data_IF_022024862791
#
_entry.id   IF_022024862791
#
_cell.length_a   1.000
_cell.length_b   1.000
_cell.length_c   1.000
_cell.angle_alpha   90.00
_cell.angle_beta   90.00
_cell.angle_gamma   90.00
#
_symmetry.space_group_name_H-M   'P 1'
#
loop_
_entity.id
_entity.type
_entity.pdbx_description
1 polymer ?
#
# COMPACT_ATOMS: atom_id res chain seq x y z
N UNK A 1 -3.66 23.36 -6.92
CA UNK A 1 -4.32 22.96 -5.89
C UNK A 1 -3.39 22.03 -5.22
N UNK A 2 -2.76 21.09 -4.92
CA UNK A 2 -2.56 20.10 -4.18
C UNK A 2 -1.54 20.81 -3.20
N UNK A 3 -0.57 22.14 -3.61
CA UNK A 3 0.24 23.04 -3.04
C UNK A 3 -0.68 24.16 -2.20
N UNK A 4 -1.73 24.42 -2.71
CA UNK A 4 -2.77 25.40 -2.02
C UNK A 4 -3.72 24.48 -0.98
N UNK A 5 -3.94 22.99 -1.02
CA UNK A 5 -4.40 22.35 0.14
C UNK A 5 -3.23 21.99 0.87
N UNK A 6 -2.17 21.43 0.99
CA UNK A 6 -1.24 21.13 1.87
C UNK A 6 -0.48 22.74 2.24
N UNK A 7 -0.74 23.87 1.76
CA UNK A 7 -0.94 25.05 2.71
C UNK A 7 -1.74 25.44 3.55
N UNK A 8 -2.81 25.06 2.97
CA UNK A 8 -4.42 25.56 3.58
C UNK A 8 -4.32 24.36 5.19
N UNK A 9 -3.77 23.09 4.59
CA UNK A 9 -3.70 22.19 5.70
C UNK A 9 -3.03 22.77 7.13
N UNK A 10 -1.37 23.36 6.96
CA UNK A 10 -0.68 24.06 7.52
C UNK A 10 -1.45 25.13 8.37
N UNK A 11 -2.12 25.97 7.90
CA UNK A 11 -3.12 26.87 8.93
C UNK A 11 -3.94 26.35 9.94
N UNK A 12 -3.73 25.17 10.14
CA UNK A 12 -4.85 24.28 10.94
C UNK A 12 -3.74 22.54 11.38
N UNK A 13 -2.40 23.06 11.45
CA UNK A 13 -1.42 21.86 12.20
C UNK A 13 -2.08 20.46 11.48
N UNK A 14 -2.30 20.79 9.92
CA UNK A 14 -2.26 19.39 9.51
C UNK A 14 -1.77 19.11 8.22
N UNK A 15 -1.16 18.12 8.49
CA UNK A 15 0.02 17.68 7.35
C UNK A 15 -0.77 16.52 6.28
N UNK A 16 -0.34 17.03 4.97
CA UNK A 16 -1.12 16.20 3.74
C UNK A 16 -0.28 15.11 3.17
N UNK A 17 -0.37 14.03 3.92
CA UNK A 17 0.66 13.11 3.25
C UNK A 17 -0.30 12.73 1.97
N UNK A 18 0.15 12.48 0.95
CA UNK A 18 -0.03 12.11 -0.84
C UNK A 18 -0.35 10.37 -0.24
N UNK A 19 -1.53 10.04 -0.80
CA UNK A 19 -1.63 8.35 -0.98
C UNK A 19 -1.82 8.29 -2.44
N UNK A 20 -1.09 7.15 -3.41
CA UNK A 20 -1.20 6.87 -4.65
C UNK A 20 -1.33 5.34 -4.45
N UNK A 21 -1.53 4.76 -5.78
CA UNK A 21 -1.84 3.30 -5.88
C UNK A 21 -0.58 3.29 -6.84
N UNK A 22 0.41 2.30 -6.28
CA UNK A 22 1.50 1.75 -6.70
C UNK A 22 1.66 0.77 -7.37
N UNK A 23 0.67 -0.65 -7.51
CA UNK A 23 0.44 -1.45 -7.53
C UNK A 23 -0.74 -2.34 -7.71
N UNK A 24 -2.03 -1.83 -7.37
CA UNK A 24 -3.06 -2.47 -7.41
C UNK A 24 -4.12 -1.11 -6.89
N UNK A 25 -5.57 -1.64 -7.49
CA UNK A 25 -6.60 -0.73 -7.61
C UNK A 25 -6.73 0.68 -8.30
N UNK A 26 -5.88 0.35 -9.83
CA UNK A 26 -5.82 1.07 -11.15
C UNK A 26 -6.49 0.35 -12.06
N UNK A 27 -7.87 0.31 -12.15
CA UNK A 27 -8.66 -0.28 -13.13
C UNK A 27 -9.41 0.99 -13.70
N UNK A 28 -9.72 2.00 -13.60
CA UNK A 28 -10.56 3.31 -13.69
C UNK A 28 -8.80 3.67 -14.63
N UNK A 29 -7.93 3.24 -13.89
CA UNK A 29 -6.54 4.40 -14.61
C UNK A 29 -6.39 3.50 -16.04
N UNK A 30 -6.01 1.94 -15.38
CA UNK A 30 -5.62 1.13 -16.80
C UNK A 30 -6.83 0.74 -18.07
N UNK A 31 -8.07 0.99 -17.44
CA UNK A 31 -8.54 1.09 -19.30
C UNK A 31 -8.21 2.18 -20.12
N UNK A 32 -7.46 2.97 -20.03
CA UNK A 32 -7.31 3.73 -21.06
C UNK A 32 -5.80 3.54 -21.88
N UNK A 33 -6.14 4.07 -23.47
CA UNK A 33 -4.87 4.16 -24.33
C UNK A 33 -3.62 4.14 -23.65
N UNK A 34 -3.68 5.48 -22.55
CA UNK A 34 -1.74 5.82 -22.16
C UNK A 34 -1.34 4.80 -21.35
N UNK A 35 -2.19 3.36 -20.76
CA UNK A 35 -1.70 2.52 -20.05
C UNK A 35 -0.98 1.34 -20.71
N UNK A 36 -1.09 1.38 -22.28
CA UNK A 36 -0.93 0.40 -22.36
C UNK A 36 0.46 -0.14 -22.43
N UNK A 37 1.03 -1.47 -22.38
CA UNK A 37 1.95 -1.87 -21.82
C UNK A 37 2.37 -2.08 -20.27
N UNK A 38 1.43 -1.27 -19.49
CA UNK A 38 1.13 -1.26 -18.11
C UNK A 38 0.73 -2.16 -17.06
N UNK A 39 -0.21 -2.82 -18.10
CA UNK A 39 -0.87 -3.71 -17.03
C UNK A 39 -0.39 -4.89 -16.95
N UNK A 40 -0.33 -5.68 -15.77
CA UNK A 40 -0.44 -7.43 -15.65
C UNK A 40 -1.90 -7.78 -15.52
N UNK A 41 -2.68 -7.38 -15.16
CA UNK A 41 -3.77 -7.36 -15.43
C UNK A 41 -5.13 -6.37 -15.61
N UNK A 42 -6.34 -6.42 -15.43
CA UNK A 42 -7.10 -5.30 -15.32
C UNK A 42 -7.27 -3.86 -14.29
N UNK A 43 -6.53 -4.63 -12.86
CA UNK A 43 -6.51 -3.81 -11.82
C UNK A 43 -5.31 -3.65 -11.77
N UNK A 44 -4.05 -4.34 -11.91
CA UNK A 44 -2.56 -4.43 -11.30
C UNK A 44 -2.15 -3.54 -12.46
N UNK A 45 -0.75 -2.89 -11.74
CA UNK A 45 0.38 -2.86 -12.96
C UNK A 45 1.29 -4.17 -12.97
N UNK A 46 1.81 -3.46 -14.21
CA UNK A 46 3.25 -4.86 -14.17
C UNK A 46 4.61 -4.83 -13.96
N UNK A 47 4.70 -5.28 -12.88
CA UNK A 47 6.20 -5.47 -12.63
C UNK A 47 7.03 -5.47 -13.14
N UNK A 48 7.86 -5.22 -13.03
CA UNK A 48 9.68 -5.20 -13.47
C UNK A 48 9.73 -4.46 -14.58
N UNK A 49 8.79 -3.79 -15.42
CA UNK A 49 8.69 -3.20 -16.40
C UNK A 49 8.86 -1.65 -16.50
N UNK A 50 10.05 -1.37 -17.08
CA UNK A 50 10.39 0.20 -17.03
C UNK A 50 9.67 0.98 -17.18
N UNK A 51 8.44 1.07 -18.26
CA UNK A 51 7.42 1.92 -18.42
C UNK A 51 6.47 2.16 -16.59
N UNK A 52 6.44 0.68 -15.95
CA UNK A 52 5.96 1.09 -14.65
C UNK A 52 6.43 2.05 -14.02
N UNK A 53 7.67 1.92 -13.94
CA UNK A 53 8.48 2.52 -13.08
C UNK A 53 8.74 3.78 -13.35
N UNK A 54 8.65 4.80 -14.43
CA UNK A 54 8.70 5.49 -15.03
C UNK A 54 7.74 6.10 -14.73
N UNK A 55 6.55 5.38 -14.85
CA UNK A 55 4.76 5.97 -14.29
C UNK A 55 4.98 6.73 -12.37
N UNK A 56 5.75 5.26 -11.82
CA UNK A 56 5.35 5.46 -10.44
C UNK A 56 6.44 6.68 -10.21
N UNK A 57 7.37 7.09 -10.80
CA UNK A 57 8.58 7.72 -10.36
C UNK A 57 7.93 9.31 -11.02
N UNK A 58 7.41 9.45 -12.17
CA UNK A 58 6.74 10.91 -12.48
C UNK A 58 5.33 10.85 -11.25
N UNK A 59 4.80 10.39 -10.64
CA UNK A 59 4.17 10.71 -9.58
C UNK A 59 4.63 10.95 -8.16
N UNK A 60 6.15 9.96 -8.00
CA UNK A 60 6.78 10.32 -6.41
C UNK A 60 7.42 11.64 -6.59
N UNK A 61 7.91 11.65 -8.13
CA UNK A 61 8.31 13.13 -8.07
C UNK A 61 7.50 14.48 -7.90
N UNK A 62 6.04 14.56 -8.77
CA UNK A 62 4.91 15.11 -8.53
C UNK A 62 4.80 15.79 -7.03
N UNK A 63 4.69 14.44 -6.52
CA UNK A 63 4.04 14.79 -4.73
C UNK A 63 5.90 15.21 -3.73
N UNK A 64 6.72 14.89 -4.34
CA UNK A 64 7.55 15.88 -3.86
C UNK A 64 8.06 17.21 -3.99
N UNK A 65 7.03 17.22 -4.99
CA UNK A 65 7.86 19.07 -4.99
C UNK A 65 6.26 19.62 -4.54
N UNK A 66 5.35 19.14 -3.90
CA UNK A 66 3.60 19.61 -4.10
C UNK A 66 3.78 20.03 -2.65
N UNK A 67 4.15 18.77 -1.88
CA UNK A 67 4.12 19.11 -0.05
C UNK A 67 4.79 19.19 0.44
N UNK A 68 4.79 19.48 2.04
CA UNK A 68 5.56 19.50 2.84
C UNK A 68 6.59 18.36 3.12
N UNK A 69 5.40 17.53 3.74
CA UNK A 69 5.57 16.21 3.87
C UNK A 69 6.64 15.43 3.15
N UNK A 70 7.58 14.42 3.67
CA UNK A 70 8.33 13.82 3.08
C UNK A 70 7.50 12.43 3.39
N UNK A 71 6.59 12.44 3.99
CA UNK A 71 5.75 10.92 3.45
C UNK A 71 4.65 10.76 2.87
N UNK A 72 4.87 9.47 1.94
CA UNK A 72 4.25 9.40 0.68
C UNK A 72 3.66 8.04 1.19
N UNK A 73 2.57 7.31 1.26
CA UNK A 73 1.92 6.29 1.15
C UNK A 73 1.94 5.57 -0.25
N UNK A 74 2.22 4.37 -0.40
CA UNK A 74 2.04 3.74 -1.71
C UNK A 74 1.35 3.09 -2.20
N UNK A 75 0.27 2.72 -1.42
CA UNK A 75 -0.78 1.76 -1.29
C UNK A 75 -0.54 0.28 -1.57
N UNK A 76 -0.75 -0.36 -2.24
CA UNK A 76 -0.23 -1.65 -2.78
C UNK A 76 -1.21 -2.85 -2.25
N UNK A 77 -2.41 -1.72 -1.77
CA UNK A 77 -3.87 -3.49 -1.00
C UNK A 77 -3.78 -3.91 -2.05
N UNK A 78 -4.32 -5.26 -1.53
CA UNK A 78 -5.47 -5.93 -2.41
C UNK A 78 -5.12 -6.25 -4.01
N UNK A 79 -3.83 -6.76 -3.85
CA UNK A 79 -3.07 -6.79 -5.21
C UNK A 79 -3.66 -8.36 -5.62
N UNK A 80 -5.07 -9.16 -5.72
CA UNK A 80 -5.25 -9.93 -5.11
C UNK A 80 -4.79 -10.56 -6.62
N UNK A 81 -4.72 -9.86 -7.84
CA UNK A 81 -4.47 -11.05 -9.37
C UNK A 81 -2.89 -10.63 -9.58
N UNK A 82 -2.17 -10.06 -8.63
CA UNK A 82 -0.74 -9.94 -8.75
C UNK A 82 0.01 -11.05 -9.72
N UNK A 83 1.00 -11.02 -10.58
CA UNK A 83 1.41 -11.84 -11.26
C UNK A 83 0.73 -12.86 -12.20
N UNK A 84 -0.73 -12.61 -11.88
CA UNK A 84 -1.46 -13.76 -12.89
C UNK A 84 -1.85 -13.34 -14.42
N UNK A 85 -1.69 -12.46 -14.79
CA UNK A 85 -2.08 -11.39 -16.11
C UNK A 85 -0.71 -11.59 -16.94
N UNK A 86 -0.19 -10.45 -17.59
CA UNK A 86 1.40 -10.64 -18.36
C UNK A 86 2.33 -11.08 -17.99
N UNK A 87 2.79 -10.89 -16.68
CA UNK A 87 3.51 -11.49 -16.05
C UNK A 87 3.69 -12.80 -15.93
N UNK A 88 2.81 -13.23 -15.61
CA UNK A 88 2.52 -14.79 -15.85
C UNK A 88 3.15 -15.35 -17.58
N UNK A 89 2.27 -14.78 -18.43
CA UNK A 89 2.63 -14.80 -20.00
C UNK A 89 4.19 -14.67 -20.19
N UNK A 90 5.01 -13.51 -19.32
CA UNK A 90 6.38 -13.74 -19.89
C UNK A 90 7.44 -13.77 -19.47
N UNK A 91 6.90 -14.51 -17.57
CA UNK A 91 7.94 -14.47 -16.67
C UNK A 91 7.41 -16.06 -16.16
N UNK A 92 6.33 -16.70 -16.39
CA UNK A 92 6.00 -17.89 -16.00
C UNK A 92 5.27 -17.60 -14.40
N UNK A 93 4.88 -18.79 -13.67
CA UNK A 93 4.58 -18.70 -12.66
C UNK A 93 5.32 -17.97 -11.55
N UNK A 94 5.63 -17.30 -11.01
CA UNK A 94 6.16 -17.08 -9.51
C UNK A 94 5.59 -16.36 -8.19
N UNK A 95 5.83 -17.00 -7.34
CA UNK A 95 5.32 -16.44 -5.90
C UNK A 95 4.91 -14.91 -5.70
N UNK A 96 3.89 -14.89 -5.30
CA UNK A 96 3.88 -13.21 -5.31
C UNK A 96 3.94 -12.24 -4.25
N UNK A 97 4.63 -12.86 -3.21
CA UNK A 97 5.60 -12.26 -2.61
C UNK A 97 6.71 -11.83 -2.95
N UNK A 98 7.02 -12.71 -3.57
CA UNK A 98 8.47 -12.59 -4.72
C UNK A 98 8.34 -11.45 -5.71
N UNK A 99 7.37 -11.58 -6.57
CA UNK A 99 6.80 -10.16 -6.93
C UNK A 99 6.67 -9.27 -6.14
N UNK A 100 6.08 -9.10 -5.15
CA UNK A 100 5.89 -8.13 -4.75
C UNK A 100 7.20 -7.33 -3.80
N UNK A 101 8.03 -8.15 -2.85
CA UNK A 101 9.07 -7.81 -2.53
C UNK A 101 10.13 -7.14 -4.02
N UNK A 102 10.08 -7.59 -5.21
CA UNK A 102 11.04 -7.26 -5.73
C UNK A 102 10.74 -5.60 -6.49
N UNK A 103 9.51 -5.76 -6.46
CA UNK A 103 8.21 -4.43 -6.92
C UNK A 103 8.43 -3.10 -5.83
N UNK A 104 8.45 -3.92 -4.53
CA UNK A 104 8.72 -2.67 -3.46
C UNK A 104 9.89 -2.28 -3.63
N UNK A 105 11.13 -2.98 -3.38
CA UNK A 105 12.37 -2.77 -3.52
C UNK A 105 12.78 -1.59 -4.49
N UNK A 106 12.20 -1.72 -5.42
CA UNK A 106 12.10 -0.71 -6.71
C UNK A 106 11.61 0.55 -6.54
N UNK A 107 10.63 0.65 -5.95
CA UNK A 107 9.86 1.92 -5.54
C UNK A 107 10.59 2.49 -4.01
N UNK A 108 11.15 1.87 -3.41
CA UNK A 108 11.78 2.25 -1.88
C UNK A 108 13.17 3.02 -2.91
N UNK A 109 13.85 2.43 -3.84
CA UNK A 109 14.53 3.15 -4.70
C UNK A 109 14.24 3.83 -5.36
N UNK A 110 13.06 4.48 -5.66
CA UNK A 110 12.57 6.03 -6.54
C UNK A 110 12.07 6.70 -5.22
N UNK A 111 11.41 6.66 -3.84
CA UNK A 111 10.88 7.30 -3.02
C UNK A 111 12.42 7.57 -2.11
N UNK A 112 13.54 6.64 -2.06
CA UNK A 112 14.98 7.43 -1.84
C UNK A 112 15.65 8.39 -2.42
N UNK A 113 15.46 8.37 -3.75
CA UNK A 113 15.68 9.11 -4.95
C UNK A 113 15.19 10.58 -4.75
N UNK A 114 13.98 10.57 -4.32
CA UNK A 114 13.36 12.24 -3.77
C UNK A 114 13.23 12.32 -2.80
N UNK A 115 14.01 11.58 -1.60
CA UNK A 115 13.93 12.29 -0.28
C UNK A 115 12.59 11.71 0.43
N UNK A 116 11.83 10.84 -0.03
CA UNK A 116 10.63 10.13 0.65
C UNK A 116 11.00 9.50 1.45
N UNK A 117 9.80 9.50 2.51
CA UNK A 117 9.56 8.57 3.86
C UNK A 117 8.74 7.61 3.17
N UNK A 118 8.65 6.07 2.83
CA UNK A 118 7.37 5.46 1.99
C UNK A 118 6.53 4.50 3.42
N UNK A 119 5.13 4.79 2.87
CA UNK A 119 4.71 3.84 3.71
C UNK A 119 3.34 3.15 3.20
N UNK A 120 3.05 1.55 3.37
CA UNK A 120 1.68 1.00 2.87
C UNK A 120 1.40 0.31 3.21
N UNK A 121 0.01 -0.50 2.83
CA UNK A 121 -0.74 -1.06 3.73
C UNK A 121 -0.46 -2.83 4.03
N UNK A 122 -0.35 -2.98 4.47
CA UNK A 122 0.01 -4.39 5.50
C UNK A 122 -0.78 -5.32 5.03
N UNK A 123 -1.73 -5.59 4.47
CA UNK A 123 -2.99 -6.43 4.21
C UNK A 123 -2.51 -7.51 3.09
N UNK A 124 -1.41 -7.30 2.00
CA UNK A 124 -0.70 -8.13 0.90
C UNK A 124 0.04 -9.43 1.67
N UNK A 125 1.15 -8.54 2.95
CA UNK A 125 1.80 -9.65 3.86
C UNK A 125 0.88 -10.16 5.04
N UNK A 126 -0.41 -9.60 5.19
CA UNK A 126 -1.10 -10.80 6.78
C UNK A 126 -1.95 -11.63 6.15
N UNK A 127 -2.63 -11.49 4.58
CA UNK A 127 -3.31 -12.29 4.23
C UNK A 127 -2.35 -13.21 3.80
N UNK A 128 -1.43 -12.79 3.60
CA UNK A 128 -0.06 -14.31 3.20
C UNK A 128 0.09 -15.31 4.54
N UNK A 129 -0.09 -14.54 5.28
CA UNK A 129 0.99 -15.30 6.68
C UNK A 129 -0.49 -15.75 7.34
N UNK A 130 -1.77 -15.38 7.04
CA UNK A 130 -3.36 -16.25 7.30
C UNK A 130 -3.94 -16.87 6.54
N UNK A 131 -2.84 -17.30 5.43
CA UNK A 131 -3.23 -18.19 4.44
C UNK A 131 -4.94 -17.73 3.56
N UNK A 132 -4.53 -16.49 3.11
CA UNK A 132 -5.36 -15.54 2.30
C UNK A 132 -6.40 -14.51 2.99
N UNK A 133 -6.64 -14.86 4.47
CA UNK A 133 -7.26 -14.23 5.40
C UNK A 133 -6.69 -13.05 6.03
N UNK A 134 -7.17 -11.60 5.35
CA UNK A 134 -6.23 -10.52 6.34
C UNK A 134 -6.37 -10.47 7.81
N UNK A 135 -7.87 -10.50 8.48
CA UNK A 135 -8.55 -11.07 10.10
C UNK A 135 -7.74 -12.37 10.65
N UNK A 136 -7.72 -13.45 9.66
CA UNK A 136 -7.30 -14.75 11.06
C UNK A 136 -6.59 -14.27 11.86
N UNK A 137 -7.32 -14.25 13.00
CA UNK A 137 -6.61 -14.53 14.72
C UNK A 137 -5.30 -14.67 14.62
N UNK A 138 -4.99 -16.06 14.69
CA UNK A 138 -3.45 -16.44 14.27
C UNK A 138 -3.00 -16.60 13.22
N UNK A 139 -2.07 -16.08 13.09
CA UNK A 139 -0.90 -15.86 11.84
C UNK A 139 0.40 -16.71 11.74
N UNK A 140 0.25 -17.27 10.31
CA UNK A 140 1.60 -18.23 10.77
C UNK A 140 2.90 -17.68 9.95
N UNK A 141 3.39 -16.56 11.18
CA UNK A 141 4.41 -15.26 10.71
C UNK A 141 5.82 -16.31 10.47
N UNK A 142 6.47 -16.12 8.96
CA UNK A 142 7.62 -17.08 9.15
C UNK A 142 9.13 -16.03 10.07
N UNK A 143 9.67 -16.90 10.07
CA UNK A 143 10.90 -15.81 10.94
C UNK A 143 11.78 -14.65 10.72
N UNK A 144 11.69 -14.95 9.44
CA UNK A 144 12.39 -13.81 8.24
C UNK A 144 11.49 -13.10 7.55
N UNK A 145 10.30 -12.98 7.94
CA UNK A 145 9.10 -12.08 7.58
C UNK A 145 9.55 -10.81 7.59
N UNK A 146 10.57 -10.31 8.58
CA UNK A 146 10.96 -9.05 8.82
C UNK A 146 11.52 -8.60 7.09
N UNK A 147 12.33 -9.55 6.74
CA UNK A 147 13.23 -9.03 5.43
C UNK A 147 12.67 -9.47 4.25
N UNK A 148 10.92 -9.44 4.53
CA UNK A 148 9.94 -9.41 3.20
C UNK A 148 9.67 -8.09 2.60
N UNK A 149 9.97 -7.14 3.90
CA UNK A 149 9.52 -5.25 3.76
C UNK A 149 11.11 -4.88 3.74
N UNK A 150 11.42 -3.90 3.18
CA UNK A 150 12.74 -3.06 3.00
C UNK A 150 12.23 -2.23 4.84
N UNK A 151 13.90 -2.42 5.45
CA UNK A 151 13.11 -1.37 6.26
C UNK A 151 12.64 0.21 6.55
N UNK A 152 13.12 0.79 5.28
CA UNK A 152 12.46 2.47 5.30
C UNK A 152 11.47 2.02 5.14
N UNK A 153 10.16 1.35 5.17
CA UNK A 153 9.16 1.34 4.56
C UNK A 153 8.01 1.38 6.09
N UNK A 154 7.15 1.95 6.05
CA UNK A 154 6.55 1.83 7.54
C UNK A 154 5.05 1.05 7.02
N UNK A 155 4.63 0.13 7.62
CA UNK A 155 3.39 -0.47 7.62
C UNK A 155 2.34 -0.10 8.23
N UNK A 156 1.40 0.07 7.34
CA UNK A 156 0.19 0.69 7.71
C UNK A 156 -1.11 -0.88 7.98
N UNK A 157 -1.33 -0.55 9.12
CA UNK A 157 -2.63 -2.00 9.48
C UNK A 157 -4.09 -1.07 8.97
N UNK A 158 -5.25 -1.18 8.63
CA UNK A 158 -6.42 -0.95 8.31
C UNK A 158 -7.58 -1.89 8.43
N UNK A 159 -8.28 -1.36 9.40
CA UNK A 159 -9.62 -2.36 10.22
C UNK A 159 -10.99 -1.65 10.40
N UNK A 160 -11.92 -2.00 10.07
CA UNK A 160 -13.21 -1.25 10.04
C UNK A 160 -14.07 -2.22 10.62
N UNK A 161 -13.86 -3.60 11.04
CA UNK A 161 -14.43 -4.52 11.13
C UNK A 161 -14.56 -5.13 12.94
N UNK A 162 -13.77 -4.61 13.48
CA UNK A 162 -13.33 -5.31 14.81
C UNK A 162 -13.79 -4.18 15.67
N UNK A 163 -14.03 -4.50 17.14
CA UNK A 163 -14.09 -3.98 18.32
C UNK A 163 -13.27 -4.34 19.12
N UNK A 164 -12.48 -5.44 19.08
CA UNK A 164 -11.97 -6.17 20.40
C UNK A 164 -9.87 -5.66 20.44
N UNK A 165 -10.35 -4.96 21.50
CA UNK A 165 -9.35 -4.45 22.20
C UNK A 165 -7.94 -5.60 22.18
N UNK A 166 -8.12 -6.98 22.21
CA UNK A 166 -7.23 -8.02 22.41
C UNK A 166 -6.87 -8.34 20.60
N UNK A 167 -7.54 -7.95 19.76
CA UNK A 167 -7.70 -7.99 18.18
C UNK A 167 -6.16 -7.42 18.29
N UNK A 168 -6.63 -6.07 18.28
CA UNK A 168 -5.80 -5.25 17.78
C UNK A 168 -4.61 -5.59 18.55
N UNK A 169 -4.46 -5.72 19.86
CA UNK A 169 -3.08 -6.21 20.58
C UNK A 169 -2.27 -6.89 19.88
N UNK A 170 -2.41 -8.11 19.38
CA UNK A 170 -2.41 -8.99 18.62
C UNK A 170 -1.89 -8.62 17.15
N UNK A 171 -2.69 -7.31 16.68
CA UNK A 171 -2.06 -6.93 15.05
C UNK A 171 -0.23 -5.93 15.61
N UNK A 172 -0.78 -5.24 16.88
CA UNK A 172 0.09 -4.57 16.88
C UNK A 172 1.05 -5.62 17.23
N UNK A 173 1.60 -6.22 18.01
CA UNK A 173 2.51 -7.26 18.55
C UNK A 173 3.05 -7.72 16.58
N UNK A 174 2.32 -8.25 15.78
CA UNK A 174 2.79 -8.51 14.52
C UNK A 174 3.30 -7.27 13.60
N UNK A 175 2.95 -6.18 13.62
CA UNK A 175 3.35 -5.05 12.92
C UNK A 175 4.87 -5.10 13.79
N UNK A 176 5.00 -5.10 15.03
CA UNK A 176 6.20 -4.60 15.44
C UNK A 176 7.43 -5.42 14.82
N UNK A 177 7.16 -7.14 14.10
CA UNK A 177 8.20 -7.57 13.65
C UNK A 177 8.80 -6.65 12.30
N UNK A 178 7.95 -5.80 11.58
CA UNK A 178 8.47 -5.11 10.43
C UNK A 178 8.94 -3.18 11.15
N UNK A 179 8.42 -3.10 12.14
CA UNK A 179 9.09 -2.04 12.61
C UNK A 179 8.06 -1.04 13.44
N UNK A 180 7.66 -0.12 13.49
CA UNK A 180 6.35 0.75 14.59
C UNK A 180 5.07 0.66 13.81
N UNK A 181 3.98 0.25 14.56
CA UNK A 181 2.93 0.15 13.76
C UNK A 181 2.55 1.20 13.51
N UNK A 182 1.90 1.54 12.24
CA UNK A 182 0.54 2.94 12.32
C UNK A 182 -0.81 2.31 11.81
N UNK A 183 -1.64 2.49 12.51
CA UNK A 183 -3.02 2.44 12.39
C UNK A 183 -3.80 3.42 11.64
N UNK A 184 -4.13 2.59 10.63
CA UNK A 184 -5.06 3.67 9.82
C UNK A 184 -6.88 3.15 10.53
N UNK A 185 -7.51 4.41 10.80
CA UNK A 185 -9.00 3.69 11.07
C UNK A 185 -9.70 4.91 10.09
N UNK A 186 -11.20 5.01 10.13
CA UNK A 186 -12.23 5.86 9.13
C UNK A 186 -13.38 5.21 9.39
N UNK A 187 -14.38 6.33 9.30
CA UNK A 187 -16.01 5.84 9.09
C UNK A 187 -16.06 5.18 7.79
N UNK A 188 -16.80 3.95 8.25
CA UNK A 188 -17.68 3.02 7.52
C UNK A 188 -18.88 3.72 6.70
N UNK A 189 -18.75 3.97 6.01
CA UNK A 189 -19.78 4.91 5.12
C UNK A 189 -20.55 4.60 4.39
N UNK A 190 -20.69 2.92 3.89
CA UNK A 190 -20.75 2.63 2.62
C UNK A 190 -22.15 2.91 2.74
N UNK A 191 -22.80 2.59 1.36
CA UNK A 191 -23.99 3.34 0.55
C UNK A 191 -24.75 1.77 1.10
N UNK A 192 -25.92 1.27 2.09
CA UNK A 192 -26.21 0.15 1.98
C UNK A 192 -25.48 -0.76 3.31
N UNK A 193 -24.95 -0.18 3.76
CA UNK A 193 -23.97 -0.94 5.07
C UNK A 193 -24.40 -0.41 6.42
N UNK A 194 -25.30 0.64 6.48
CA UNK A 194 -25.48 1.88 7.70
C UNK A 194 -24.34 2.83 7.80
N UNK A 195 -24.12 3.18 8.54
CA UNK A 195 -22.67 4.44 9.37
C UNK A 195 -22.41 3.42 10.46
N UNK A 196 -21.01 2.74 10.58
CA UNK A 196 -20.94 2.18 11.65
C UNK A 196 -19.99 2.91 12.27
N UNK A 197 -20.25 3.68 13.16
CA UNK A 197 -20.02 4.64 13.89
C UNK A 197 -19.24 4.15 15.00
N UNK A 198 -19.17 3.06 15.68
CA UNK A 198 -18.21 2.19 16.57
C UNK A 198 -16.74 1.78 16.17
N UNK A 199 -16.34 1.66 15.09
CA UNK A 199 -15.42 1.16 14.47
C UNK A 199 -14.19 1.98 14.51
N UNK A 200 -14.08 3.27 14.53
CA UNK A 200 -13.01 4.42 14.57
C UNK A 200 -12.81 4.49 15.82
N UNK A 201 -11.70 3.58 16.74
CA UNK A 201 -11.20 3.64 17.97
C UNK A 201 -9.41 4.46 16.85
N UNK A 202 -9.42 5.43 17.39
CA UNK A 202 -8.29 6.32 17.23
C UNK A 202 -7.02 5.70 18.05
#
# INVERSE_FOLDING_TARGET
ELKECDAYGELFGICLVPCIQTLAHLSTFLRWPISNGLQDNRDNLLPEEEKTYALIESMLKNFSECVRTKKVHLGMDEAHGLGLGEYLKKHGFTNRLSIMKRHLEKVEELCRKYGLEPMMWSDMFLRQFGGGDYYKEQLDIPKDAASLVPPDIDMVYWDYYHENEAFYDSRIQTHRLFGEPIFAGGVWTWVGFGANWGLTYA
#
